data_IF_387763852419
#
_entry.id   IF_387763852419
#
_cell.length_a   1.000
_cell.length_b   1.000
_cell.length_c   1.000
_cell.angle_alpha   90.00
_cell.angle_beta   90.00
_cell.angle_gamma   90.00
#
_symmetry.space_group_name_H-M   'P 1'
#
loop_
_entity.id
_entity.type
_entity.pdbx_description
1 polymer ?
#
# COMPACT_ATOMS: atom_id res chain seq x y z
N UNK A 1 0.17 -2.44 -17.14
CA UNK A 1 0.04 -1.19 -16.16
C UNK A 1 -0.37 -2.11 -15.20
N UNK A 2 -1.03 -1.79 -14.15
CA UNK A 2 -1.48 -2.34 -12.51
C UNK A 2 -2.15 -2.15 -11.73
N UNK A 3 -3.20 -3.05 -11.00
CA UNK A 3 -4.26 -2.51 -10.00
C UNK A 3 -3.73 -3.30 -8.76
N UNK A 4 -4.58 -2.16 -7.28
CA UNK A 4 -4.02 -2.53 -6.16
C UNK A 4 -5.47 -1.96 -5.44
N UNK A 5 -6.17 -2.93 -4.72
CA UNK A 5 -6.56 -2.60 -3.48
C UNK A 5 -5.61 -2.42 -2.20
N UNK A 6 -6.01 -0.94 -1.61
CA UNK A 6 -4.98 -1.09 -0.70
C UNK A 6 -5.55 0.43 0.46
N UNK A 7 -4.92 0.62 1.40
CA UNK A 7 -5.02 1.70 2.14
C UNK A 7 -4.17 2.64 2.36
N UNK A 8 -4.19 3.83 2.24
CA UNK A 8 -3.36 5.14 2.53
C UNK A 8 -3.35 4.94 3.78
N UNK A 9 -2.01 5.56 4.42
CA UNK A 9 -1.24 5.62 5.32
C UNK A 9 -1.84 7.57 5.67
N UNK A 10 -2.43 7.69 7.01
CA UNK A 10 -2.97 8.98 7.66
C UNK A 10 -1.31 9.76 7.39
N UNK A 11 -1.95 11.67 7.09
CA UNK A 11 -0.69 11.88 6.39
C UNK A 11 0.61 12.52 7.50
N UNK A 12 -0.36 12.13 9.06
CA UNK A 12 0.75 12.52 10.34
C UNK A 12 1.08 11.26 10.24
N UNK A 13 0.92 10.24 10.24
CA UNK A 13 1.79 9.09 10.31
C UNK A 13 2.99 8.83 9.19
N UNK A 14 2.51 8.96 8.05
CA UNK A 14 3.33 8.47 6.83
C UNK A 14 4.36 10.23 6.72
N UNK A 15 4.14 10.88 7.25
CA UNK A 15 5.59 12.35 7.88
C UNK A 15 6.12 11.51 8.60
N UNK A 16 5.61 10.87 9.87
CA UNK A 16 6.36 10.32 10.96
C UNK A 16 7.25 9.16 10.33
N UNK A 17 6.78 8.27 9.32
CA UNK A 17 7.54 7.23 8.94
C UNK A 17 8.91 8.08 7.68
N UNK A 18 8.23 9.19 7.31
CA UNK A 18 9.29 9.34 6.54
C UNK A 18 10.60 10.51 6.95
N UNK A 19 10.46 10.92 8.25
CA UNK A 19 11.06 11.81 9.48
C UNK A 19 11.95 11.14 9.41
N UNK A 20 11.45 9.96 10.19
CA UNK A 20 12.39 9.14 10.86
C UNK A 20 12.97 7.89 10.18
N UNK A 21 13.02 7.96 8.84
CA UNK A 21 13.44 6.82 8.35
C UNK A 21 14.85 6.80 8.39
N UNK A 22 15.53 5.40 8.17
CA UNK A 22 17.19 5.36 8.61
C UNK A 22 17.72 5.45 7.03
N UNK A 23 19.02 6.77 7.55
CA UNK A 23 19.59 6.97 6.83
C UNK A 23 20.65 6.03 5.94
N UNK A 24 19.96 5.59 4.99
CA UNK A 24 20.82 4.11 4.19
C UNK A 24 21.35 4.82 2.55
N UNK A 25 22.19 4.76 2.02
CA UNK A 25 22.50 5.83 0.97
C UNK A 25 22.26 5.31 -0.42
N UNK A 26 22.23 3.88 -0.08
CA UNK A 26 21.67 2.87 -1.54
C UNK A 26 20.28 2.85 -1.71
N UNK A 27 19.44 3.55 -1.21
CA UNK A 27 18.14 3.69 -1.21
C UNK A 27 17.24 4.57 -1.84
N UNK A 28 16.29 4.09 -3.09
CA UNK A 28 15.58 4.68 -3.43
C UNK A 28 14.34 4.90 -2.38
N UNK A 29 13.86 6.08 -1.64
CA UNK A 29 12.69 6.24 -0.77
C UNK A 29 12.09 6.54 -1.65
N UNK A 30 10.70 5.79 -1.09
CA UNK A 30 8.77 6.51 -1.92
C UNK A 30 8.65 7.21 -0.98
N UNK A 31 8.46 8.29 -1.92
CA UNK A 31 7.27 9.47 -1.23
C UNK A 31 6.25 9.24 0.08
N UNK A 32 6.24 9.64 0.51
CA UNK A 32 5.40 9.65 1.95
C UNK A 32 3.69 9.54 1.43
N UNK A 33 3.59 10.19 0.23
CA UNK A 33 2.14 10.48 -0.20
C UNK A 33 1.72 9.19 -0.65
N UNK A 34 2.79 8.48 -0.89
CA UNK A 34 1.98 6.63 -1.19
C UNK A 34 2.52 6.01 -0.85
N UNK A 35 2.58 6.01 0.81
CA UNK A 35 2.81 5.32 1.82
C UNK A 35 1.73 4.70 1.84
N UNK A 36 1.17 3.50 1.34
CA UNK A 36 -0.38 2.68 1.59
C UNK A 36 0.01 1.00 2.41
N UNK A 37 -0.93 0.76 2.75
CA UNK A 37 -0.64 -1.07 3.02
C UNK A 37 -1.68 -1.82 1.68
N UNK A 38 -0.52 -2.74 0.93
CA UNK A 38 -1.50 -3.40 -0.13
C UNK A 38 -2.30 -4.67 0.14
N UNK A 39 -3.63 -4.54 0.42
CA UNK A 39 -4.34 -5.70 0.70
C UNK A 39 -4.48 -6.88 -0.39
N UNK A 40 -4.41 -6.21 -1.77
CA UNK A 40 -3.92 -7.23 -3.23
C UNK A 40 -3.84 -6.28 -4.28
N UNK A 41 -3.19 -6.95 -5.07
CA UNK A 41 -2.52 -6.94 -6.20
C UNK A 41 -2.90 -7.38 -7.40
N UNK A 42 -3.27 -7.04 -8.80
CA UNK A 42 -3.61 -7.16 -9.69
C UNK A 42 -3.06 -6.48 -10.85
N UNK A 43 -2.97 -7.61 -11.69
CA UNK A 43 -1.41 -7.31 -13.16
C UNK A 43 -3.04 -6.15 -13.75
N UNK A 44 -2.73 -6.70 -14.98
CA UNK A 44 -3.53 -5.82 -15.88
C UNK A 44 -5.48 -6.59 -15.88
N UNK A 45 -6.04 -5.63 -15.47
CA UNK A 45 -7.70 -5.81 -15.61
C UNK A 45 -8.31 -5.54 -16.74
N UNK A 46 -9.64 -6.04 -17.19
CA UNK A 46 -10.28 -5.75 -18.31
C UNK A 46 -11.41 -5.31 -18.04
N UNK A 47 -12.15 -4.40 -18.56
CA UNK A 47 -13.75 -3.79 -17.94
C UNK A 47 -14.36 -5.15 -17.04
N UNK A 48 -14.70 -5.57 -17.17
CA UNK A 48 -15.11 -6.75 -16.27
C UNK A 48 -14.73 -6.91 -15.12
N UNK A 49 -13.21 -7.04 -15.47
CA UNK A 49 -12.74 -7.79 -14.08
C UNK A 49 -12.65 -6.65 -13.48
N UNK A 50 -12.31 -5.27 -13.49
CA UNK A 50 -12.52 -4.46 -13.05
C UNK A 50 -13.62 -3.99 -12.18
N UNK A 51 -14.88 -4.22 -12.88
CA UNK A 51 -15.99 -3.81 -11.81
C UNK A 51 -16.28 -4.66 -10.65
N UNK A 52 -15.85 -5.74 -11.20
CA UNK A 52 -15.63 -6.91 -10.34
C UNK A 52 -14.71 -6.70 -8.93
N UNK A 53 -13.56 -6.33 -9.28
CA UNK A 53 -12.36 -5.25 -8.39
C UNK A 53 -12.93 -4.12 -7.72
N UNK A 54 -14.18 -3.32 -8.23
CA UNK A 54 -14.36 -2.04 -7.54
C UNK A 54 -15.77 -2.58 -6.66
N UNK A 55 -16.30 -3.66 -6.93
CA UNK A 55 -17.37 -4.28 -5.86
C UNK A 55 -17.01 -5.01 -4.42
N UNK A 56 -15.95 -5.38 -5.44
CA UNK A 56 -14.91 -6.45 -4.41
C UNK A 56 -14.67 -5.25 -2.89
N UNK A 57 -14.03 -4.27 -3.29
CA UNK A 57 -13.16 -2.83 -2.99
C UNK A 57 -14.62 -2.34 -1.77
N UNK A 58 -15.50 -2.26 -2.39
CA UNK A 58 -16.72 -2.08 -1.68
C UNK A 58 -17.06 -2.30 -0.73
N UNK A 59 -17.40 -3.82 -0.92
CA UNK A 59 -18.02 -4.79 0.52
C UNK A 59 -16.67 -4.86 1.02
N UNK A 60 -15.51 -4.91 0.78
CA UNK A 60 -14.23 -4.80 2.16
C UNK A 60 -14.27 -3.73 2.95
N UNK A 61 -14.87 -2.37 2.04
CA UNK A 61 -14.92 -1.15 3.15
C UNK A 61 -15.54 -1.08 4.34
N UNK A 62 -16.58 -2.76 4.32
CA UNK A 62 -16.95 -2.60 6.09
C UNK A 62 -16.36 -3.61 7.22
N UNK A 63 -15.02 -3.68 6.59
CA UNK A 63 -13.73 -4.10 7.80
C UNK A 63 -13.07 -3.04 8.01
N UNK A 64 -13.41 -1.71 7.70
CA UNK A 64 -12.66 -0.36 8.05
C UNK A 64 -13.98 0.44 8.83
N UNK A 65 -13.43 1.31 9.98
CA UNK A 65 -11.44 1.52 10.16
C UNK A 65 -11.21 0.45 10.59
N UNK A 66 -10.24 0.60 10.67
CA UNK A 66 -8.54 -0.69 10.83
C UNK A 66 -7.84 -0.03 12.25
N UNK A 67 -8.07 -0.59 13.06
CA UNK A 67 -6.62 0.03 14.01
C UNK A 67 -5.39 -0.39 13.66
N UNK A 68 -4.07 0.37 13.52
CA UNK A 68 -2.74 -0.22 13.10
C UNK A 68 -2.00 0.60 14.10
N UNK A 69 -0.75 -0.91 14.00
CA UNK A 69 0.27 -0.32 15.69
C UNK A 69 1.73 -0.39 14.15
N UNK A 70 2.89 0.13 14.97
CA UNK A 70 4.28 -0.54 14.38
C UNK A 70 5.12 -0.44 15.24
N UNK A 71 6.01 -0.50 15.09
CA UNK A 71 7.36 -0.77 15.96
C UNK A 71 8.57 0.24 15.72
N UNK A 72 8.69 -0.78 14.41
CA UNK A 72 10.67 -0.53 13.98
C UNK A 72 10.38 -0.98 12.06
N UNK A 73 11.39 -0.24 11.65
CA UNK A 73 12.08 -0.44 10.36
C UNK A 73 12.32 -2.04 10.27
N UNK A 74 12.34 -2.33 8.77
CA UNK A 74 12.45 -4.05 8.92
C UNK A 74 12.97 -3.62 6.90
N UNK A 75 13.38 -4.73 6.92
CA UNK A 75 13.45 -5.23 5.11
C UNK A 75 12.97 -6.88 4.85
N UNK A 76 13.01 -6.88 3.72
CA UNK A 76 12.21 -8.24 2.73
C UNK A 76 13.47 -8.27 1.69
N UNK A 77 13.37 -9.48 1.70
CA UNK A 77 13.19 -11.09 2.55
C UNK A 77 13.90 -10.76 4.16
N UNK A 78 14.49 -10.05 4.63
CA UNK A 78 15.17 -10.50 5.57
C UNK A 78 15.79 -8.61 5.97
N UNK A 79 15.74 -7.86 7.16
CA UNK A 79 16.77 -7.06 7.41
C UNK A 79 17.84 -6.83 7.29
N UNK A 80 18.51 -7.83 6.95
CA UNK A 80 20.20 -8.10 6.98
C UNK A 80 20.38 -8.25 5.25
N UNK A 81 19.30 -8.76 4.90
CA UNK A 81 19.80 -8.80 3.59
C UNK A 81 18.08 -8.24 2.22
N UNK A 82 17.88 -6.65 2.28
CA UNK A 82 16.82 -6.24 2.29
C UNK A 82 16.81 -5.75 0.99
N UNK A 83 15.75 -5.90 -0.25
CA UNK A 83 15.59 -5.68 -1.10
C UNK A 83 14.78 -4.06 -1.11
N UNK A 84 14.12 -4.36 -0.33
CA UNK A 84 12.55 -3.40 0.49
C UNK A 84 12.75 -3.17 1.57
N UNK A 85 12.58 -2.02 1.64
CA UNK A 85 12.59 -1.49 3.07
C UNK A 85 11.16 -1.20 3.62
N UNK A 86 10.68 -2.06 4.53
CA UNK A 86 9.79 -1.87 5.05
C UNK A 86 9.56 -1.12 6.18
N UNK A 87 7.95 -0.66 6.91
CA UNK A 87 7.47 -0.85 8.39
C UNK A 87 6.43 -1.79 8.61
N UNK A 88 6.83 -3.06 9.23
CA UNK A 88 5.63 -4.06 9.27
C UNK A 88 4.59 -3.29 10.40
N UNK A 89 3.18 -3.97 10.25
CA UNK A 89 2.34 -3.76 11.10
C UNK A 89 1.33 -4.91 11.59
N UNK A 90 0.66 -4.08 12.54
CA UNK A 90 0.09 -5.27 13.33
C UNK A 90 -1.32 -4.80 13.18
N UNK A 91 -2.30 -5.22 12.67
CA UNK A 91 -4.02 -4.85 12.56
C UNK A 91 -4.45 -5.47 13.67
N UNK A 92 -5.11 -4.64 14.50
CA UNK A 92 -5.73 -5.44 15.25
C UNK A 92 -7.33 -5.92 14.79
N UNK A 93 -7.57 -6.60 15.68
CA UNK A 93 -8.77 -7.64 15.35
C UNK A 93 -9.42 -7.81 13.84
N UNK A 94 -8.38 -7.98 12.55
CA UNK A 94 -8.24 -7.94 11.41
C UNK A 94 -7.92 -9.48 10.75
N UNK A 95 -8.61 -9.67 9.72
CA UNK A 95 -8.66 -11.01 9.27
C UNK A 95 -8.83 -10.73 7.62
N UNK A 96 -8.28 -10.83 6.81
CA UNK A 96 -8.57 -10.51 5.28
C UNK A 96 -9.44 -11.46 4.56
N UNK A 97 -10.05 -10.71 4.06
CA UNK A 97 -11.45 -11.44 3.19
C UNK A 97 -10.81 -12.78 2.68
N UNK A 98 -11.05 -13.75 2.59
CA UNK A 98 -10.88 -15.07 1.52
C UNK A 98 -10.86 -14.64 -0.06
N UNK A 99 -11.79 -13.59 -0.67
CA UNK A 99 -11.99 -13.36 -1.46
C UNK A 99 -10.67 -12.74 -2.23
N UNK A 100 -10.22 -11.75 -1.12
CA UNK A 100 -8.63 -10.97 -0.90
C UNK A 100 -7.26 -11.61 -0.95
N UNK A 101 -7.19 -13.02 -0.66
CA UNK A 101 -6.52 -13.93 -0.10
C UNK A 101 -5.72 -14.14 -1.58
N UNK A 102 -3.85 -14.79 -1.33
CA UNK A 102 -3.64 -15.35 -2.06
C UNK A 102 -2.39 -16.02 -1.92
N UNK A 103 -2.19 -17.00 -2.62
CA UNK A 103 -1.69 -18.54 -2.20
C UNK A 103 -0.47 -18.10 -1.42
N UNK A 104 0.25 -16.90 -1.15
CA UNK A 104 1.39 -16.48 -0.15
C UNK A 104 0.25 -15.41 0.69
N UNK A 105 0.91 -16.03 2.22
CA UNK A 105 0.55 -15.20 3.40
C UNK A 105 0.10 -13.35 3.30
N UNK A 106 -0.93 -13.05 3.81
CA UNK A 106 -1.13 -11.94 3.74
C UNK A 106 -0.25 -11.18 5.11
N UNK A 107 0.79 -10.39 4.74
CA UNK A 107 1.92 -9.85 6.19
C UNK A 107 1.89 -8.18 5.80
N UNK A 108 1.24 -7.71 6.75
CA UNK A 108 0.94 -6.19 6.24
C UNK A 108 2.02 -5.48 6.94
N UNK A 109 1.91 -4.27 5.69
CA UNK A 109 3.27 -3.15 5.79
C UNK A 109 2.97 -1.99 5.06
N UNK A 110 4.02 -1.32 5.43
CA UNK A 110 4.06 0.05 4.34
C UNK A 110 5.57 -0.20 3.74
N UNK A 111 5.77 -0.73 2.43
CA UNK A 111 7.03 -0.40 1.42
C UNK A 111 7.24 1.60 1.90
N UNK A 112 8.33 1.42 2.45
CA UNK A 112 8.99 3.13 2.04
C UNK A 112 9.91 2.85 1.78
N UNK A 113 10.94 1.82 0.98
CA UNK A 113 12.40 2.23 0.27
C UNK A 113 12.26 1.00 -0.49
N UNK A 114 13.24 1.27 -1.97
CA UNK A 114 13.62 0.54 -2.49
C UNK A 114 15.44 0.18 -2.09
N UNK A 115 16.03 -0.98 -2.07
CA UNK A 115 17.62 -0.82 -2.69
C UNK A 115 17.51 -0.23 -4.08
N UNK A 116 18.75 0.62 -4.54
CA UNK A 116 18.84 0.73 -5.46
C UNK A 116 19.37 -0.31 -6.65
N UNK A 117 20.56 -0.69 -5.79
CA UNK A 117 21.66 -2.10 -6.12
C UNK A 117 21.95 -2.87 -5.05
N UNK A 118 22.07 -4.26 -5.34
CA UNK A 118 22.19 -5.34 -4.23
C UNK A 118 21.34 -5.16 -3.08
N UNK A 119 21.41 -5.64 -2.14
CA UNK A 119 20.85 -5.83 -0.50
C UNK A 119 21.02 -5.05 0.31
N UNK A 120 20.16 -4.19 0.94
CA UNK A 120 20.88 -3.67 2.47
C UNK A 120 20.62 -4.09 2.96
N UNK A 121 21.39 -4.17 4.64
CA UNK A 121 21.10 -4.02 5.86
C UNK A 121 20.29 -2.80 6.58
N UNK A 122 18.94 -3.43 6.71
CA UNK A 122 18.01 -2.28 7.58
C UNK A 122 18.23 -2.26 8.95
N UNK A 123 19.05 -1.04 9.65
CA UNK A 123 19.74 -1.05 11.32
C UNK A 123 17.94 -1.22 11.49
N UNK A 124 18.05 -1.64 13.17
CA UNK A 124 17.48 -1.67 13.76
C UNK A 124 17.15 -0.03 14.18
N UNK A 125 15.70 0.69 13.60
CA UNK A 125 15.38 1.70 13.72
C UNK A 125 14.06 2.06 14.27
N UNK A 126 13.73 2.67 15.23
CA UNK A 126 12.01 2.76 15.83
C UNK A 126 11.66 3.48 15.23
N UNK A 127 9.92 3.37 14.95
CA UNK A 127 9.05 4.21 14.01
C UNK A 127 7.83 4.11 15.01
N UNK A 128 7.85 3.77 16.53
CA UNK A 128 6.50 3.37 16.97
C UNK A 128 5.30 4.50 16.47
N UNK A 129 4.45 3.82 15.93
CA UNK A 129 3.12 4.87 16.06
C UNK A 129 2.12 3.59 15.92
N UNK A 130 0.93 4.25 16.44
CA UNK A 130 -0.50 4.09 16.51
C UNK A 130 -1.28 5.13 15.36
N UNK A 131 -2.02 4.09 14.25
CA UNK A 131 -3.12 5.07 13.43
C UNK A 131 -3.94 4.01 13.03
N UNK A 132 -5.20 4.50 12.32
CA UNK A 132 -5.93 4.37 11.95
C UNK A 132 -6.25 4.17 10.11
N UNK A 133 -6.32 3.19 9.56
CA UNK A 133 -6.70 3.03 8.04
C UNK A 133 -8.24 3.81 7.99
N UNK A 134 -8.65 4.41 7.30
CA UNK A 134 -10.19 4.93 7.38
C UNK A 134 -10.58 3.80 6.21
N UNK A 135 -10.56 3.64 4.97
CA UNK A 135 -11.17 3.01 3.20
C UNK A 135 -10.22 2.19 2.88
N UNK A 136 -10.39 1.23 2.40
CA UNK A 136 -9.84 0.74 0.95
C UNK A 136 -10.49 1.39 -0.08
N UNK A 137 -9.37 1.60 -1.00
CA UNK A 137 -9.41 1.87 -2.46
C UNK A 137 -8.81 1.10 -3.46
N UNK A 138 -9.38 1.14 -4.84
CA UNK A 138 -9.05 0.70 -5.54
C UNK A 138 -7.83 1.54 -6.41
N UNK A 139 -6.71 1.21 -6.88
CA UNK A 139 -5.79 2.27 -7.22
C UNK A 139 -5.21 1.57 -8.27
N UNK A 140 -5.28 2.50 -9.65
CA UNK A 140 -4.42 2.50 -10.92
C UNK A 140 -3.08 2.79 -10.46
N UNK A 141 -1.92 1.89 -10.86
CA UNK A 141 -0.36 2.25 -10.78
C UNK A 141 0.00 2.24 -12.04
N UNK A 142 0.48 3.39 -12.58
CA UNK A 142 1.02 3.32 -13.78
C UNK A 142 2.46 4.39 -13.35
N UNK A 143 3.54 3.47 -14.17
CA UNK A 143 4.93 4.32 -14.08
C UNK A 143 5.55 4.98 -12.89
N UNK A 144 4.72 4.60 -11.42
CA UNK A 144 4.89 5.11 -10.61
C UNK A 144 4.38 6.15 -9.96
N UNK A 145 3.20 6.17 -10.68
CA UNK A 145 1.99 7.47 -10.34
C UNK A 145 0.44 6.81 -9.87
N UNK A 146 -0.03 7.11 -9.02
CA UNK A 146 -1.29 6.29 -8.41
C UNK A 146 -2.20 7.29 -8.48
N UNK A 147 -3.37 6.48 -9.16
CA UNK A 147 -4.16 7.41 -9.34
C UNK A 147 -5.74 6.47 -8.63
N UNK A 148 -6.92 7.32 -8.22
CA UNK A 148 -7.69 6.23 -7.60
C UNK A 148 -8.82 6.27 -9.04
N UNK A 149 -9.28 4.89 -8.91
CA UNK A 149 -10.28 4.28 -9.73
C UNK A 149 -11.44 5.48 -9.86
N UNK A 150 -12.27 5.47 -8.87
CA UNK A 150 -13.46 6.30 -8.71
C UNK A 150 -12.95 7.52 -9.25
N UNK A 151 -12.08 8.10 -9.24
CA UNK A 151 -11.64 9.77 -9.74
C UNK A 151 -11.77 9.82 -11.44
N UNK A 152 -11.65 8.17 -11.64
CA UNK A 152 -10.98 7.69 -13.16
C UNK A 152 -12.80 7.90 -14.12
N UNK A 153 -13.33 6.83 -13.63
CA UNK A 153 -14.71 6.11 -13.71
C UNK A 153 -15.52 7.51 -14.42
N UNK A 154 -15.12 8.77 -13.08
CA UNK A 154 -16.22 9.96 -13.26
C UNK A 154 -15.38 10.78 -14.46
N UNK A 155 -14.16 10.99 -14.87
CA UNK A 155 -13.88 11.43 -15.90
C UNK A 155 -13.88 11.12 -17.74
N UNK A 156 -13.89 9.56 -17.57
CA UNK A 156 -14.16 8.89 -19.16
C UNK A 156 -15.52 9.11 -19.36
N UNK A 157 -16.62 9.55 -18.22
CA UNK A 157 -18.08 9.15 -18.72
C UNK A 157 -18.66 10.69 -18.88
N UNK A 158 -17.45 11.57 -18.98
CA UNK A 158 -17.78 13.69 -18.82
C UNK A 158 -17.14 13.41 -20.77
N UNK A 159 -16.59 12.67 -21.37
CA UNK A 159 -16.05 13.01 -22.64
C UNK A 159 -16.83 12.11 -23.67
N UNK A 160 -17.55 11.40 -23.11
CA UNK A 160 -18.39 10.52 -24.52
C UNK A 160 -19.92 11.19 -24.33
N UNK A 161 -20.53 12.45 -23.95
CA UNK A 161 -21.97 13.02 -24.10
C UNK A 161 -21.70 13.85 -24.69
N UNK A 162 -20.82 14.02 -25.55
CA UNK A 162 -20.93 15.34 -26.49
C UNK A 162 -20.03 15.17 -27.83
N UNK A 163 -20.81 13.93 -28.29
CA UNK A 163 -20.90 13.74 -30.10
C UNK A 163 -22.07 13.31 -30.56
#
# INVERSE_FOLDING_TARGET
MSYFIGSFVPKPTADIFWKNRPLIDIVRWVKSERYHITFRYFDELNAGELSTVLDLTEKFANQFPIRCQTNMYSGFPSSQRARVIIVPLVLEEFSLPSELRTKKPFVPHVTVGYARQGRVTVPQHPVQSSFILEKPVLVHSEKGTYTLVREKVANSNCVTKNS
#
